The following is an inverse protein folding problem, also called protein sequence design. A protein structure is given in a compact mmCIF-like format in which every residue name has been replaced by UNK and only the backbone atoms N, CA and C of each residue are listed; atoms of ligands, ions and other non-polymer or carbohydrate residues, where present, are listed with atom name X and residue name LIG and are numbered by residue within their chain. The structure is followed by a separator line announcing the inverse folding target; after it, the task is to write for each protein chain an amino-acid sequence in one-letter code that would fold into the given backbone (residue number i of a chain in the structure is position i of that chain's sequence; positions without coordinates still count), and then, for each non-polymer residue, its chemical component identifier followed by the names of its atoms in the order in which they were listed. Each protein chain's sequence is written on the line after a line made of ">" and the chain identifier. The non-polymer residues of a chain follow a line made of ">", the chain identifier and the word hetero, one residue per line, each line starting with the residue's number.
data_IF_998140277762
#
_entry.id   IF_998140277762
#
_cell.length_a   1.000
_cell.length_b   1.000
_cell.length_c   1.000
_cell.angle_alpha   90.00
_cell.angle_beta   90.00
_cell.angle_gamma   90.00
#
_symmetry.space_group_name_H-M   'P 1'
#
loop_
_entity.id
_entity.type
_entity.pdbx_description
1 polymer ?
#
# COMPACT_ATOMS: atom_id res chain seq x y z
N UNK A 1 -3.98 -10.24 8.26
CA UNK A 1 -3.71 -11.53 8.16
C UNK A 1 -3.75 -13.10 9.32
N UNK A 2 -4.36 -13.76 10.02
CA UNK A 2 -3.96 -14.16 11.00
C UNK A 2 -3.29 -15.33 10.71
N UNK A 3 -1.96 -15.22 11.52
CA UNK A 3 -0.45 -15.91 11.22
C UNK A 3 -0.67 -17.43 11.26
N UNK A 4 -1.40 -17.52 12.47
CA UNK A 4 -1.95 -19.51 12.28
C UNK A 4 -2.64 -19.58 11.57
N UNK A 5 -4.08 -19.37 11.05
CA UNK A 5 -5.29 -19.51 9.91
C UNK A 5 -4.46 -19.86 8.82
N UNK A 6 -3.41 -18.78 8.35
CA UNK A 6 -2.36 -18.77 6.77
C UNK A 6 -1.68 -19.77 7.07
N UNK A 7 -0.99 -20.43 8.36
CA UNK A 7 -0.13 -21.86 8.63
C UNK A 7 -1.00 -22.86 8.27
N UNK A 8 -2.08 -22.96 8.88
CA UNK A 8 -2.85 -24.23 8.96
C UNK A 8 -3.13 -24.46 7.39
N UNK A 9 -3.96 -23.46 6.79
CA UNK A 9 -3.96 -23.53 5.74
C UNK A 9 -3.40 -24.28 5.01
N UNK A 10 -1.75 -23.36 5.14
CA UNK A 10 -0.72 -23.69 3.66
C UNK A 10 -0.12 -24.93 3.90
N UNK A 11 -0.17 -25.18 5.53
CA UNK A 11 0.29 -27.22 5.73
C UNK A 11 -0.73 -27.85 5.27
N UNK A 12 -1.92 -27.68 5.04
CA UNK A 12 -2.66 -28.87 4.46
C UNK A 12 -2.48 -29.01 2.83
N UNK A 13 -2.20 -28.08 2.18
CA UNK A 13 -1.60 -27.79 0.93
C UNK A 13 -0.27 -28.18 0.32
N UNK A 14 0.14 -29.39 -0.06
CA UNK A 14 1.62 -29.20 -0.53
C UNK A 14 2.15 -27.93 -1.51
N UNK A 15 0.79 -27.47 -2.65
CA UNK A 15 1.19 -26.23 -3.64
C UNK A 15 1.08 -24.99 -2.78
N UNK A 16 0.25 -24.69 -1.62
CA UNK A 16 0.24 -23.89 -0.84
C UNK A 16 1.49 -23.41 -0.19
N UNK A 17 1.99 -24.70 0.40
CA UNK A 17 2.91 -24.73 1.27
C UNK A 17 4.23 -24.48 0.67
N UNK A 18 4.51 -24.83 -0.66
CA UNK A 18 5.79 -24.59 -1.15
C UNK A 18 6.11 -22.65 -1.94
N UNK A 19 4.57 -22.36 -2.19
CA UNK A 19 4.14 -20.80 -2.42
C UNK A 19 4.62 -19.99 -0.92
N UNK A 20 3.96 -20.23 0.00
CA UNK A 20 3.96 -19.82 1.40
C UNK A 20 5.47 -19.85 1.55
N UNK A 21 6.80 -20.93 1.60
CA UNK A 21 8.02 -21.10 1.85
C UNK A 21 8.80 -19.89 0.65
N UNK A 22 8.37 -19.87 -0.21
CA UNK A 22 8.96 -19.10 -1.42
C UNK A 22 9.06 -17.43 -0.85
N UNK A 23 7.63 -17.50 -0.23
CA UNK A 23 7.87 -15.72 0.17
C UNK A 23 8.30 -15.68 1.79
N UNK A 24 8.63 -16.57 1.79
CA UNK A 24 9.37 -16.65 3.46
C UNK A 24 10.72 -16.42 3.26
N UNK A 25 11.25 -17.42 1.97
CA UNK A 25 12.74 -17.19 1.82
C UNK A 25 13.01 -15.87 1.32
N UNK A 26 12.14 -15.25 0.51
CA UNK A 26 12.40 -13.88 -0.19
C UNK A 26 12.33 -12.75 1.24
N UNK A 27 11.16 -12.92 1.75
CA UNK A 27 11.23 -12.19 3.22
C UNK A 27 12.78 -12.33 4.27
N UNK A 28 13.04 -13.26 3.84
CA UNK A 28 14.58 -13.52 4.92
C UNK A 28 15.54 -12.76 4.09
N UNK A 29 15.59 -12.65 2.56
CA UNK A 29 16.38 -12.39 1.63
C UNK A 29 16.28 -10.52 1.98
N UNK A 30 15.05 -10.08 1.66
CA UNK A 30 15.51 -8.95 1.71
C UNK A 30 15.68 -8.57 3.26
N UNK A 31 15.45 -8.97 4.54
CA UNK A 31 15.65 -8.68 5.70
C UNK A 31 17.58 -8.93 5.68
N UNK A 32 18.17 -9.65 5.44
CA UNK A 32 19.30 -10.25 5.30
C UNK A 32 20.05 -9.29 4.09
N UNK A 33 19.85 -8.76 3.40
CA UNK A 33 20.27 -8.42 2.10
C UNK A 33 20.82 -9.21 1.16
N UNK A 34 20.68 -10.23 1.22
CA UNK A 34 21.11 -11.12 0.33
C UNK A 34 20.35 -11.50 -0.79
N UNK A 35 21.37 -11.75 -1.89
CA UNK A 35 20.59 -11.51 -3.85
C UNK A 35 19.83 -12.64 -3.58
N UNK A 36 20.56 -13.68 -3.80
CA UNK A 36 19.88 -15.23 -4.60
C UNK A 36 20.25 -15.73 -2.92
N UNK A 37 18.27 -16.42 -2.73
CA UNK A 37 18.07 -17.64 -1.59
C UNK A 37 17.76 -18.82 -3.24
N UNK A 38 18.28 -19.79 -3.26
CA UNK A 38 17.72 -20.88 -4.03
C UNK A 38 16.70 -21.66 -3.63
N UNK A 39 16.62 -21.29 -2.45
CA UNK A 39 15.06 -22.19 -2.02
C UNK A 39 13.72 -21.09 -2.98
N UNK A 40 14.06 -19.96 -2.98
CA UNK A 40 13.01 -19.12 -3.69
C UNK A 40 12.55 -19.95 -4.95
N UNK A 41 13.64 -20.26 -5.75
CA UNK A 41 13.28 -20.50 -7.43
C UNK A 41 12.83 -21.99 -6.81
N UNK A 42 13.44 -22.90 -5.87
CA UNK A 42 13.26 -24.13 -5.88
C UNK A 42 11.66 -24.35 -5.41
N UNK A 43 11.02 -23.35 -4.73
CA UNK A 43 10.15 -23.81 -3.89
C UNK A 43 8.47 -23.32 -4.74
N UNK A 44 8.88 -21.77 -5.40
CA UNK A 44 8.02 -21.53 -6.45
C UNK A 44 7.67 -22.59 -7.88
N UNK A 45 9.10 -23.35 -8.43
CA UNK A 45 8.40 -24.07 -9.53
C UNK A 45 8.17 -24.94 -8.46
N UNK A 46 8.06 -25.55 -7.58
CA UNK A 46 7.23 -27.01 -6.68
C UNK A 46 5.94 -26.23 -7.02
N UNK A 47 5.43 -25.41 -6.27
CA UNK A 47 4.39 -25.27 -6.47
C UNK A 47 3.79 -24.92 -7.75
N UNK A 48 4.38 -24.56 -8.90
CA UNK A 48 3.99 -24.12 -10.45
C UNK A 48 3.89 -25.48 -10.66
N UNK A 49 4.70 -26.33 -10.73
CA UNK A 49 4.39 -27.78 -11.05
C UNK A 49 3.53 -28.38 -10.43
N UNK A 50 2.88 -28.45 -9.37
CA UNK A 50 1.51 -29.01 -8.78
C UNK A 50 0.28 -28.39 -9.13
N UNK A 51 0.55 -27.16 -9.30
CA UNK A 51 -0.39 -26.47 -10.10
C UNK A 51 -1.05 -26.70 -10.95
N UNK A 52 0.29 -26.80 -11.89
CA UNK A 52 -0.17 -27.56 -13.74
C UNK A 52 -0.72 -28.55 -13.68
N UNK A 53 -0.02 -29.60 -12.47
CA UNK A 53 -0.25 -30.98 -12.61
C UNK A 53 -2.33 -30.84 -12.70
N UNK A 54 -2.76 -30.13 -11.63
CA UNK A 54 -3.68 -30.07 -10.97
C UNK A 54 -4.96 -29.72 -12.24
N UNK A 55 -4.71 -28.37 -12.99
CA UNK A 55 -5.05 -27.76 -14.07
C UNK A 55 -5.27 -28.50 -14.81
N UNK A 56 -4.26 -29.76 -14.96
CA UNK A 56 -4.11 -30.16 -16.75
C UNK A 56 -5.16 -31.50 -16.51
N UNK A 57 -5.23 -31.87 -15.45
CA UNK A 57 -6.47 -32.89 -14.80
C UNK A 57 -7.62 -32.18 -14.34
N UNK A 58 -8.37 -30.93 -14.63
CA UNK A 58 -9.38 -30.56 -14.58
C UNK A 58 -10.22 -31.05 -14.92
N UNK A 59 -10.51 -31.94 -16.36
CA UNK A 59 -11.03 -32.68 -16.71
C UNK A 59 -11.67 -34.14 -16.58
N UNK A 60 -11.19 -34.78 -15.14
CA UNK A 60 -11.37 -35.59 -14.35
C UNK A 60 -11.71 -35.10 -13.15
N UNK A 61 -11.34 -33.71 -12.73
CA UNK A 61 -11.92 -33.55 -11.24
C UNK A 61 -11.84 -32.10 -11.12
N UNK A 62 -13.03 -31.20 -11.05
CA UNK A 62 -13.40 -30.01 -11.01
C UNK A 62 -11.91 -29.20 -10.54
N UNK A 63 -11.40 -28.86 -10.34
CA UNK A 63 -10.54 -27.26 -9.48
C UNK A 63 -10.65 -27.26 -8.48
N UNK A 64 -10.43 -27.24 -7.73
CA UNK A 64 -10.39 -27.04 -6.27
C UNK A 64 -10.04 -26.20 -5.73
N UNK A 65 -10.70 -25.10 -4.65
CA UNK A 65 -10.11 -23.90 -3.84
C UNK A 65 -8.78 -24.07 -3.18
N UNK A 66 -8.35 -25.11 -3.12
CA UNK A 66 -6.84 -24.61 -2.76
C UNK A 66 -6.27 -24.91 -3.87
N UNK A 67 -6.59 -25.29 -4.90
CA UNK A 67 -5.68 -24.66 -6.44
C UNK A 67 -5.69 -23.04 -6.79
N UNK A 68 -6.73 -22.56 -6.25
CA UNK A 68 -7.56 -21.15 -6.55
C UNK A 68 -6.49 -20.35 -5.15
N UNK A 69 -6.06 -20.89 -4.01
CA UNK A 69 -5.27 -20.19 -3.05
C UNK A 69 -4.02 -20.31 -3.37
N UNK A 70 -2.99 -21.82 -3.86
CA UNK A 70 -2.37 -21.57 -4.24
C UNK A 70 -1.46 -20.79 -5.79
N UNK A 71 -2.28 -20.35 -6.48
CA UNK A 71 -2.44 -19.66 -7.86
C UNK A 71 -2.23 -17.64 -7.13
N UNK A 72 -3.49 -17.73 -6.81
CA UNK A 72 -3.53 -16.90 -5.73
C UNK A 72 -1.60 -16.40 -5.08
N UNK A 73 -1.47 -17.43 -4.26
CA UNK A 73 0.24 -17.17 -3.45
C UNK A 73 0.85 -16.84 -4.72
N UNK A 74 1.13 -17.65 -5.73
CA UNK A 74 1.88 -17.55 -6.45
C UNK A 74 1.76 -16.40 -7.32
N UNK A 75 0.60 -15.95 -7.33
CA UNK A 75 -0.10 -14.48 -8.47
C UNK A 75 0.91 -13.05 -7.48
N UNK A 76 0.97 -13.43 -5.83
CA UNK A 76 1.04 -12.31 -4.82
C UNK A 76 2.58 -11.92 -4.96
N UNK A 77 2.83 -13.94 -5.03
CA UNK A 77 4.70 -13.55 -4.91
C UNK A 77 5.04 -12.76 -6.03
N UNK A 78 4.92 -12.80 -6.93
CA UNK A 78 5.21 -12.22 -8.59
C UNK A 78 5.02 -10.71 -8.30
N UNK A 79 4.19 -9.92 -7.56
CA UNK A 79 3.92 -9.03 -7.56
C UNK A 79 4.73 -8.25 -6.12
N UNK A 80 5.17 -9.03 -4.97
CA UNK A 80 5.93 -8.54 -4.38
C UNK A 80 7.55 -8.79 -4.56
N UNK A 81 8.03 -9.56 -6.26
CA UNK A 81 9.28 -9.33 -6.84
C UNK A 81 9.07 -8.45 -7.66
N UNK A 82 8.48 -7.61 -7.75
CA UNK A 82 8.07 -6.72 -9.06
C UNK A 82 8.24 -7.02 -10.13
N UNK A 83 7.44 -8.87 -10.71
CA UNK A 83 7.38 -9.19 -12.13
C UNK A 83 6.03 -8.81 -12.22
N UNK A 84 5.85 -7.30 -12.96
CA UNK A 84 4.49 -7.03 -13.31
C UNK A 84 3.92 -8.20 -14.68
N UNK A 85 4.40 -8.30 -15.65
CA UNK A 85 4.16 -9.19 -16.56
C UNK A 85 4.03 -10.49 -16.41
N UNK A 86 4.47 -11.25 -15.27
CA UNK A 86 3.98 -12.75 -15.06
C UNK A 86 2.53 -12.29 -13.90
N UNK A 87 2.97 -11.17 -13.18
CA UNK A 87 1.73 -11.08 -12.58
C UNK A 87 0.09 -10.83 -12.82
N UNK A 88 0.65 -10.15 -14.14
CA UNK A 88 -0.52 -9.62 -14.76
C UNK A 88 -1.21 -11.08 -15.83
N UNK A 89 -0.17 -11.97 -16.28
CA UNK A 89 -0.70 -13.22 -16.76
C UNK A 89 -1.08 -14.21 -15.61
N UNK A 90 -0.71 -14.46 -14.18
CA UNK A 90 -1.50 -15.21 -13.18
C UNK A 90 -2.47 -14.42 -12.73
N UNK A 91 -2.40 -13.43 -12.87
CA UNK A 91 -3.54 -12.67 -12.00
C UNK A 91 -5.36 -13.09 -13.45
N UNK A 92 -4.84 -12.96 -14.34
CA UNK A 92 -5.71 -13.30 -15.75
C UNK A 92 -6.44 -14.78 -14.99
N UNK A 93 -5.26 -15.70 -15.00
CA UNK A 93 -5.56 -17.02 -14.66
C UNK A 93 -6.59 -17.38 -12.99
N UNK A 94 -6.00 -16.46 -11.89
CA UNK A 94 -6.90 -16.10 -10.97
C UNK A 94 -8.24 -15.87 -11.33
N UNK A 95 -8.33 -14.85 -11.91
CA UNK A 95 -9.48 -14.44 -12.27
C UNK A 95 -10.28 -15.32 -13.10
N UNK A 96 -9.94 -16.15 -14.01
CA UNK A 96 -10.45 -17.04 -14.73
C UNK A 96 -11.08 -18.89 -13.98
N UNK A 97 -10.11 -18.92 -12.91
CA UNK A 97 -10.16 -20.00 -11.73
C UNK A 97 -11.44 -19.90 -11.05
N UNK A 98 -11.69 -18.73 -10.27
CA UNK A 98 -12.53 -17.98 -9.55
C UNK A 98 -14.03 -17.71 -10.20
N UNK A 99 -14.06 -17.42 -11.36
CA UNK A 99 -14.76 -17.32 -12.65
C UNK A 99 -15.56 -18.97 -12.58
N UNK A 100 -14.95 -20.15 -12.66
CA UNK A 100 -14.96 -21.38 -12.61
C UNK A 100 -15.62 -21.84 -11.88
N UNK A 101 -15.70 -21.58 -10.52
CA UNK A 101 -16.14 -22.33 -9.31
C UNK A 101 -17.48 -21.41 -8.95
N UNK A 102 -18.12 -20.37 -9.97
CA UNK A 102 -19.13 -19.48 -9.55
C UNK A 102 -18.61 -18.20 -9.21
N UNK A 103 -18.08 -17.52 -8.71
CA UNK A 103 -16.92 -16.21 -8.19
C UNK A 103 -16.88 -16.06 -6.83
N UNK A 104 -16.26 -15.03 -6.48
CA UNK A 104 -15.88 -14.99 -5.08
C UNK A 104 -16.74 -15.53 -4.20
N UNK A 105 -17.76 -15.75 -4.44
CA UNK A 105 -19.25 -16.08 -3.43
C UNK A 105 -18.61 -18.04 -2.96
N UNK A 106 -17.89 -18.44 -3.70
CA UNK A 106 -17.44 -19.59 -3.58
C UNK A 106 -16.49 -20.00 -2.75
N UNK A 107 -15.96 -18.59 -2.40
CA UNK A 107 -14.50 -18.28 -1.51
C UNK A 107 -15.04 -18.38 -0.01
N UNK A 108 -16.51 -17.71 0.11
CA UNK A 108 -16.70 -17.69 1.27
C UNK A 108 -17.02 -18.29 2.51
N UNK A 109 -16.70 -19.74 2.42
CA UNK A 109 -16.40 -20.76 3.24
C UNK A 109 -14.74 -21.09 3.52
N UNK A 110 -13.88 -20.40 2.91
CA UNK A 110 -12.38 -20.68 2.73
C UNK A 110 -11.72 -18.59 2.86
N UNK A 111 -11.84 -18.07 4.43
CA UNK A 111 -11.57 -17.16 4.81
C UNK A 111 -10.78 -16.19 4.03
N UNK A 112 -9.45 -17.08 4.44
CA UNK A 112 -8.06 -17.05 4.12
C UNK A 112 -8.17 -16.66 2.52
N UNK A 113 -8.33 -17.82 1.92
CA UNK A 113 -8.46 -17.32 -0.07
C UNK A 113 -8.96 -16.58 -0.44
N UNK A 114 -10.43 -15.98 0.35
CA UNK A 114 -11.17 -15.28 -0.24
C UNK A 114 -10.57 -13.45 0.07
N UNK A 115 -10.07 -13.46 1.55
CA UNK A 115 -9.41 -12.40 1.57
C UNK A 115 -7.87 -11.99 1.04
N UNK A 116 -7.22 -12.74 0.85
CA UNK A 116 -6.32 -12.77 0.17
C UNK A 116 -6.08 -12.74 -1.48
N UNK A 117 -6.98 -13.27 -1.88
CA UNK A 117 -7.34 -13.29 -4.09
C UNK A 117 -7.79 -11.81 -3.50
N UNK A 118 -9.17 -11.21 -2.94
CA UNK A 118 -9.19 -9.92 -2.73
C UNK A 118 -8.00 -8.56 -2.88
N UNK A 119 -7.31 -9.01 -1.88
CA UNK A 119 -6.07 -8.38 -1.49
C UNK A 119 -5.32 -8.18 -2.87
N UNK A 120 -4.42 -9.39 -3.09
CA UNK A 120 -4.01 -9.15 -4.34
C UNK A 120 -4.56 -8.70 -5.83
N UNK A 121 -6.00 -8.56 -6.09
CA UNK A 121 -6.97 -8.05 -7.15
C UNK A 121 -6.44 -6.44 -6.57
N UNK A 122 -6.91 -5.84 -5.48
CA UNK A 122 -6.64 -4.50 -5.24
C UNK A 122 -5.10 -4.19 -5.45
N UNK A 123 -4.30 -4.62 -5.05
CA UNK A 123 -2.97 -4.61 -5.05
C UNK A 123 -2.92 -4.45 -6.39
N UNK A 124 -3.19 -5.41 -6.91
CA UNK A 124 -2.64 -5.80 -8.75
C UNK A 124 -3.20 -4.50 -9.80
N UNK A 125 -4.59 -4.20 -9.22
CA UNK A 125 -5.32 -2.92 -9.86
C UNK A 125 -4.56 -1.44 -9.89
N UNK A 126 -4.24 -1.32 -8.44
CA UNK A 126 -3.11 0.25 -8.49
C UNK A 126 -2.09 -0.33 -9.00
N UNK A 127 -1.06 -1.52 -9.28
CA UNK A 127 -0.12 -1.63 -9.69
C UNK A 127 -0.02 -1.74 -11.26
N UNK A 128 -1.26 -2.25 -11.98
CA UNK A 128 -1.52 -1.90 -13.77
C UNK A 128 -1.84 -1.36 -13.77
N UNK A 129 -2.19 -0.35 -12.94
CA UNK A 129 -3.30 1.07 -13.16
C UNK A 129 -4.55 0.74 -13.95
N UNK A 130 -4.79 -0.33 -13.95
CA UNK A 130 -6.14 -1.26 -14.35
C UNK A 130 -7.58 -1.41 -13.28
N UNK A 131 -8.82 -1.36 -13.63
CA UNK A 131 -9.94 -1.77 -12.70
C UNK A 131 -9.44 -3.33 -11.91
N UNK A 132 -10.30 -3.42 -11.06
CA UNK A 132 -9.99 -4.89 -10.02
C UNK A 132 -10.97 -5.78 -10.77
N UNK A 133 -10.41 -6.98 -11.09
CA UNK A 133 -11.23 -7.83 -11.85
C UNK A 133 -12.38 -8.31 -10.83
N UNK A 134 -12.60 -8.69 -9.89
CA UNK A 134 -13.16 -9.06 -9.34
C UNK A 134 -13.79 -7.55 -8.95
N UNK A 135 -15.37 -7.81 -9.09
CA UNK A 135 -16.65 -6.40 -8.74
C UNK A 135 -16.47 -7.03 -7.32
N UNK A 136 -16.30 -6.32 -6.30
CA UNK A 136 -16.77 -5.73 -4.84
C UNK A 136 -17.47 -4.72 -5.17
N UNK A 137 -18.51 -5.50 -5.27
CA UNK A 137 -19.77 -4.74 -4.41
C UNK A 137 -19.49 -2.98 -4.79
N UNK A 138 -19.62 -2.79 -5.56
CA UNK A 138 -19.57 -1.00 -5.92
C UNK A 138 -18.67 0.01 -4.64
N UNK A 139 -17.81 0.47 -4.95
CA UNK A 139 -16.82 0.67 -3.28
C UNK A 139 -17.61 2.37 -2.86
N UNK A 140 -19.08 2.83 -3.93
CA UNK A 140 -20.02 4.03 -3.17
C UNK A 140 -21.31 3.17 -2.41
N UNK A 141 -20.92 1.79 -2.49
CA UNK A 141 -22.34 0.75 -2.15
C UNK A 141 -22.03 0.19 -1.03
N UNK A 142 -20.41 -0.42 -0.65
CA UNK A 142 -20.40 -1.14 0.49
C UNK A 142 -21.31 -0.30 1.39
N UNK A 143 -21.82 -1.03 2.29
CA UNK A 143 -22.03 -0.49 3.86
C UNK A 143 -20.56 -0.35 4.10
N UNK A 144 -20.74 1.28 4.29
CA UNK A 144 -19.74 1.14 6.00
C UNK A 144 -19.80 0.60 6.52
N UNK A 145 -18.88 0.04 6.81
CA UNK A 145 -18.09 -0.93 8.38
C UNK A 145 -18.34 -0.05 9.47
N UNK A 146 -19.40 -0.56 10.08
CA UNK A 146 -19.99 0.20 11.29
C UNK A 146 -19.56 1.57 12.25
N UNK A 147 -18.27 0.90 12.13
CA UNK A 147 -17.59 1.94 13.21
C UNK A 147 -17.07 2.94 12.45
N UNK A 148 -17.25 3.76 11.09
CA UNK A 148 -17.21 4.43 10.34
C UNK A 148 -18.14 5.10 10.41
N UNK A 149 -19.77 5.14 11.00
CA UNK A 149 -20.56 6.24 11.30
C UNK A 149 -19.95 6.50 12.41
N UNK A 150 -18.98 5.92 13.27
CA UNK A 150 -18.55 7.06 14.55
C UNK A 150 -17.60 8.29 13.96
N UNK A 151 -17.06 7.67 12.75
CA UNK A 151 -15.55 8.71 12.73
C UNK A 151 -15.72 10.23 13.65
N UNK A 152 -14.91 10.72 14.18
CA UNK A 152 -14.84 12.43 14.61
C UNK A 152 -14.34 12.89 13.43
N UNK A 153 -15.73 13.78 13.44
CA UNK A 153 -15.57 15.29 13.20
C UNK A 153 -14.39 15.58 12.36
N UNK A 154 -14.48 16.15 11.15
CA UNK A 154 -13.81 16.56 10.31
C UNK A 154 -12.72 17.98 11.06
N UNK A 155 -11.58 17.77 11.13
CA UNK A 155 -10.60 18.66 11.46
C UNK A 155 -10.45 19.75 10.69
N UNK A 156 -10.26 21.26 11.66
CA UNK A 156 -10.03 22.42 10.60
C UNK A 156 -9.09 21.81 9.52
N UNK A 157 -7.93 21.47 9.33
CA UNK A 157 -6.92 21.08 8.61
C UNK A 157 -7.25 20.80 7.53
N UNK A 158 -8.76 19.10 7.82
CA UNK A 158 -9.36 18.59 6.86
C UNK A 158 -10.36 19.50 5.64
N UNK A 159 -11.22 20.52 7.01
CA UNK A 159 -12.02 21.42 6.12
C UNK A 159 -11.27 22.33 5.44
N UNK A 160 -10.30 22.52 5.61
CA UNK A 160 -9.26 23.79 4.81
C UNK A 160 -9.00 23.03 3.49
N UNK A 161 -8.62 22.05 3.75
CA UNK A 161 -7.90 21.22 2.17
C UNK A 161 -9.49 20.50 1.28
N UNK A 162 -10.33 20.18 2.26
CA UNK A 162 -11.52 20.21 1.16
C UNK A 162 -12.36 21.33 0.50
N UNK A 163 -12.08 22.48 0.84
CA UNK A 163 -12.14 23.92 0.11
C UNK A 163 -11.37 24.04 -1.13
N UNK A 164 -10.02 23.59 -0.17
CA UNK A 164 -8.60 23.91 -1.29
C UNK A 164 -8.63 23.37 -2.51
N UNK A 165 -8.74 22.04 -2.14
CA UNK A 165 -8.82 20.88 -3.02
C UNK A 165 -9.85 21.14 -3.94
N UNK A 166 -11.00 21.71 -3.76
CA UNK A 166 -13.05 22.13 -4.61
C UNK A 166 -12.30 23.45 -5.33
N UNK A 167 -11.77 24.33 -4.70
CA UNK A 167 -11.16 25.40 -5.47
C UNK A 167 -10.10 25.43 -6.72
N UNK A 168 -9.12 24.82 -6.35
CA UNK A 168 -7.66 24.48 -7.26
C UNK A 168 -8.39 23.32 -8.39
N UNK A 169 -8.79 22.04 -7.59
CA UNK A 169 -9.36 21.13 -8.97
C UNK A 169 -10.19 21.47 -9.67
N UNK A 170 -11.29 22.47 -9.46
CA UNK A 170 -12.97 22.18 -9.63
C UNK A 170 -13.70 21.01 -9.58
N UNK A 171 -13.24 19.98 -8.59
CA UNK A 171 -13.19 18.74 -8.52
C UNK A 171 -14.12 18.64 -7.31
N UNK A 172 -15.79 19.27 -6.78
CA UNK A 172 -15.78 19.33 -5.32
C UNK A 172 -16.09 17.55 -4.74
N UNK A 173 -16.71 16.63 -5.86
CA UNK A 173 -17.22 15.78 -4.97
C UNK A 173 -15.73 14.47 -4.88
N UNK A 174 -14.56 14.71 -5.57
CA UNK A 174 -13.19 14.14 -5.27
C UNK A 174 -12.48 14.97 -4.41
N UNK A 175 -12.63 16.05 -4.20
CA UNK A 175 -12.06 16.71 -3.24
C UNK A 175 -12.94 16.53 -1.76
N UNK A 176 -13.90 15.92 -2.25
CA UNK A 176 -15.04 15.12 -0.96
C UNK A 176 -14.53 13.56 -0.43
N UNK A 177 -14.35 13.05 -1.45
CA UNK A 177 -13.52 11.86 -1.39
C UNK A 177 -12.59 11.82 -1.00
N UNK A 178 -11.47 12.55 -1.30
CA UNK A 178 -10.25 12.48 -1.04
C UNK A 178 -10.27 12.75 0.86
N UNK A 179 -10.89 13.53 1.03
CA UNK A 179 -11.08 13.92 2.40
C UNK A 179 -11.95 12.57 3.25
N UNK A 180 -12.93 12.46 2.97
CA UNK A 180 -13.33 11.29 3.59
C UNK A 180 -12.15 9.45 3.33
N UNK A 181 -11.60 9.14 2.18
CA UNK A 181 -10.42 8.76 2.75
C UNK A 181 -9.39 9.16 4.04
N UNK A 182 -8.84 10.41 3.91
CA UNK A 182 -7.92 11.01 4.62
C UNK A 182 -8.73 10.22 6.27
N UNK A 183 -9.75 11.05 6.60
CA UNK A 183 -10.24 10.46 7.89
C UNK A 183 -10.61 9.52 8.25
N UNK A 184 -10.54 8.24 7.33
CA UNK A 184 -11.01 6.71 7.43
C UNK A 184 -9.18 6.49 7.60
N UNK A 185 -8.13 7.02 6.85
CA UNK A 185 -6.75 6.82 6.90
C UNK A 185 -6.59 6.98 8.78
N UNK A 186 -6.60 8.15 9.01
CA UNK A 186 -6.46 8.87 9.88
C UNK A 186 -6.99 7.67 11.51
N UNK A 187 -8.08 7.70 11.10
CA UNK A 187 -8.61 6.93 12.28
C UNK A 187 -7.87 4.81 12.21
N UNK A 188 -7.41 4.87 11.09
CA UNK A 188 -6.79 3.69 11.08
C UNK A 188 -5.89 3.61 11.79
N UNK A 189 -4.75 4.49 11.62
CA UNK A 189 -3.35 4.97 12.20
C UNK A 189 -3.69 4.94 13.87
N UNK A 190 -4.83 5.69 14.21
CA UNK A 190 -4.89 6.01 15.52
C UNK A 190 -5.73 4.72 16.05
N UNK A 191 -6.21 3.76 15.48
CA UNK A 191 -6.92 2.67 16.33
C UNK A 191 -5.51 1.50 16.15
N UNK A 192 -4.92 1.27 15.35
CA UNK A 192 -3.25 0.70 15.19
C UNK A 192 -2.69 0.96 16.60
N UNK A 193 -2.10 2.76 16.63
CA UNK A 193 -1.72 2.90 17.45
C UNK A 193 -1.98 2.41 19.15
N UNK A 194 -3.31 2.80 19.12
CA UNK A 194 -4.01 2.23 20.73
C UNK A 194 -3.91 0.62 20.79
N UNK A 195 -3.69 -0.17 19.42
CA UNK A 195 -3.49 -1.39 20.13
C UNK A 195 -2.03 -1.61 20.16
N UNK A 196 -1.22 -0.98 19.18
CA UNK A 196 0.46 -1.13 19.98
C UNK A 196 0.78 -0.58 21.35
N UNK A 197 0.16 0.40 21.73
CA UNK A 197 0.07 1.04 23.20
C UNK A 197 -0.45 -0.13 24.08
N UNK A 198 -1.54 -0.73 23.93
CA UNK A 198 -2.29 -1.73 24.81
C UNK A 198 -1.43 -3.06 25.20
N UNK A 199 -0.39 -3.08 25.22
CA UNK A 199 1.25 -4.34 25.27
C UNK A 199 0.49 -5.43 26.06
N UNK A 200 -0.73 -5.24 27.04
CA UNK A 200 -1.27 -6.95 27.93
C UNK A 200 -2.55 -7.23 27.28
N UNK A 201 -3.33 -6.75 26.32
CA UNK A 201 -4.46 -7.88 25.41
C UNK A 201 -3.83 -8.43 24.53
N UNK A 202 -4.29 -9.78 24.16
CA UNK A 202 -4.33 -10.51 23.22
C UNK A 202 -5.10 -9.61 22.49
N UNK A 203 -4.68 -9.22 20.58
CA UNK A 203 -5.69 -8.57 19.70
C UNK A 203 -6.77 -9.56 19.74
N UNK A 204 -8.08 -9.51 19.65
CA UNK A 204 -9.27 -10.23 19.92
C UNK A 204 -9.60 -10.61 17.99
N UNK A 205 -9.73 -11.94 17.69
CA UNK A 205 -10.49 -11.78 16.12
C UNK A 205 -11.10 -10.84 15.45
N UNK A 206 -12.00 -10.81 16.23
CA UNK A 206 -13.25 -9.50 15.93
C UNK A 206 -12.37 -8.27 15.65
N UNK A 207 -11.59 -7.72 16.21
CA UNK A 207 -10.58 -6.22 16.19
C UNK A 207 -10.11 -6.39 14.65
N UNK A 208 -9.26 -7.67 14.78
CA UNK A 208 -7.93 -7.96 13.66
C UNK A 208 -9.05 -7.65 12.28
N UNK A 209 -10.24 -8.61 12.54
CA UNK A 209 -11.01 -8.72 11.18
C UNK A 209 -11.60 -7.97 10.66
N UNK A 210 -12.66 -6.94 12.00
CA UNK A 210 -12.39 -5.30 11.86
C UNK A 210 -11.43 -4.17 10.74
N UNK A 211 -10.38 -4.58 11.34
CA UNK A 211 -9.22 -3.69 10.85
C UNK A 211 -8.89 -3.97 9.66
N UNK A 212 -8.64 -5.31 8.80
CA UNK A 212 -8.94 -5.65 7.70
C UNK A 212 -9.79 -5.49 6.62
N UNK A 213 -11.13 -5.77 7.48
CA UNK A 213 -12.23 -5.43 6.03
C UNK A 213 -12.62 -3.67 6.24
N UNK A 214 -11.71 -2.78 7.36
CA UNK A 214 -11.40 -1.42 6.86
C UNK A 214 -10.08 -1.06 5.59
N UNK A 215 -9.43 -1.57 6.05
CA UNK A 215 -8.14 -1.86 4.68
C UNK A 215 -8.65 -2.02 3.75
N UNK A 216 -9.19 -2.80 3.39
CA UNK A 216 -10.05 -3.24 1.82
C UNK A 216 -10.87 -2.40 1.44
N UNK A 217 -11.58 -1.81 2.33
CA UNK A 217 -12.44 -0.57 1.85
C UNK A 217 -11.71 0.69 1.50
N UNK A 218 -10.88 0.89 2.60
CA UNK A 218 -10.11 2.02 2.19
C UNK A 218 -9.07 1.56 0.90
N UNK A 219 -8.32 0.80 0.42
CA UNK A 219 -7.81 0.45 -0.45
C UNK A 219 -8.82 0.72 -1.99
N UNK A 220 -9.80 0.00 -1.95
CA UNK A 220 -11.08 0.44 -3.07
C UNK A 220 -11.25 1.73 -3.08
N UNK A 221 -11.61 2.52 -2.29
CA UNK A 221 -11.80 3.85 -2.31
C UNK A 221 -10.66 4.68 -3.01
N UNK A 222 -9.52 4.57 -2.42
CA UNK A 222 -8.10 5.10 -3.05
C UNK A 222 -7.98 4.79 -4.97
N UNK A 223 -8.73 3.54 -4.86
CA UNK A 223 -8.23 2.74 -6.46
C UNK A 223 -8.61 4.13 -7.45
N UNK A 224 -10.05 4.46 -7.07
CA UNK A 224 -10.85 5.48 -7.30
C UNK A 224 -10.41 7.02 -7.40
N UNK A 225 -9.08 7.11 -6.58
CA UNK A 225 -8.60 8.72 -6.80
C UNK A 225 -7.11 8.30 -7.53
N UNK A 226 -7.11 7.22 -7.47
CA UNK A 226 -5.53 7.17 -7.89
C UNK A 226 -5.55 7.18 -9.54
N UNK A 227 -6.58 6.12 -10.23
CA UNK A 227 -7.13 5.91 -11.53
C UNK A 227 -7.87 7.40 -12.54
N UNK A 228 -8.24 8.00 -11.14
CA UNK A 228 -9.19 9.12 -12.07
C UNK A 228 -8.59 9.41 -13.18
N UNK A 229 -9.21 9.39 -14.09
CA UNK A 229 -8.77 10.07 -15.86
C UNK A 229 -9.09 11.81 -15.64
N UNK A 230 -8.09 12.17 -15.58
CA UNK A 230 -8.28 14.21 -15.91
C UNK A 230 -8.82 14.27 -17.10
N UNK A 231 -10.29 14.78 -16.98
CA UNK A 231 -10.91 15.21 -17.63
C UNK A 231 -10.42 15.84 -19.06
N UNK A 232 -9.63 16.99 -18.91
CA UNK A 232 -9.15 17.57 -19.16
C UNK A 232 -7.33 17.81 -19.02
N UNK A 233 -6.25 18.37 -20.28
CA UNK A 233 -5.01 18.01 -19.90
C UNK A 233 -4.38 19.55 -19.27
N UNK A 234 -5.21 20.23 -18.49
CA UNK A 234 -4.41 21.78 -18.25
C UNK A 234 -5.62 21.33 -16.28
N UNK A 235 -6.02 20.78 -16.35
CA UNK A 235 -5.76 20.14 -15.12
C UNK A 235 -4.82 19.86 -14.08
N UNK A 236 -3.73 20.26 -13.69
CA UNK A 236 -2.85 19.77 -13.11
C UNK A 236 -2.48 19.98 -11.75
N UNK A 237 -3.26 20.71 -11.03
CA UNK A 237 -4.04 20.44 -9.74
C UNK A 237 -4.12 18.86 -9.54
N UNK A 238 -5.36 18.37 -10.46
CA UNK A 238 -6.13 16.66 -10.07
C UNK A 238 -4.99 16.11 -9.49
N UNK A 239 -3.81 16.10 -10.45
CA UNK A 239 -2.41 15.49 -9.43
C UNK A 239 -2.52 14.70 -8.03
N UNK A 240 -3.07 15.92 -7.32
CA UNK A 240 -2.85 15.77 -5.72
C UNK A 240 -3.72 14.43 -5.00
N UNK A 241 -5.12 14.35 -5.90
CA UNK A 241 -5.46 12.76 -5.84
C UNK A 241 -4.97 11.59 -6.34
N UNK A 242 -3.93 11.63 -6.89
CA UNK A 242 -3.55 10.63 -7.43
C UNK A 242 -1.80 10.43 -6.20
N UNK A 243 -1.07 11.39 -6.06
CA UNK A 243 -0.26 11.44 -5.18
C UNK A 243 -0.55 11.27 -3.49
N UNK A 244 -1.48 11.70 -3.13
CA UNK A 244 -2.19 10.89 -1.76
C UNK A 244 -2.45 9.90 -1.91
N UNK A 245 -3.18 9.53 -2.77
CA UNK A 245 -3.72 8.16 -3.00
C UNK A 245 -2.51 6.93 -3.31
N UNK A 246 -1.92 7.35 -3.47
CA UNK A 246 -0.37 6.74 -4.03
C UNK A 246 0.62 6.55 -2.63
N UNK A 247 0.40 7.58 -2.17
CA UNK A 247 0.68 7.62 -0.78
C UNK A 247 0.58 6.73 0.43
N UNK A 248 -1.08 7.23 0.66
CA UNK A 248 -2.07 5.99 1.16
C UNK A 248 -1.83 4.70 0.80
N UNK A 249 -1.73 4.34 -0.25
CA UNK A 249 -1.76 3.04 -0.35
C UNK A 249 -0.16 2.15 0.11
N UNK A 250 1.16 3.15 -0.12
CA UNK A 250 2.24 2.68 0.07
C UNK A 250 2.47 3.20 2.30
N UNK A 251 2.05 4.11 2.63
CA UNK A 251 1.54 3.67 3.91
C UNK A 251 1.15 2.62 4.25
N UNK A 252 -0.45 2.09 3.53
CA UNK A 252 -1.18 0.90 4.31
C UNK A 252 -0.37 -0.28 4.14
N UNK A 253 0.37 -0.52 2.82
CA UNK A 253 1.10 -1.83 2.63
C UNK A 253 2.45 -1.50 3.52
N UNK A 254 2.90 -0.61 4.22
CA UNK A 254 4.16 -0.49 5.06
C UNK A 254 3.45 -0.96 6.52
N UNK A 255 2.56 0.01 6.82
CA UNK A 255 2.54 0.03 8.34
C UNK A 255 1.52 -0.68 8.69
N UNK A 256 0.33 -0.94 7.96
CA UNK A 256 -0.54 -1.85 8.49
C UNK A 256 -0.18 -3.22 8.27
N UNK A 257 -0.09 -3.70 6.51
CA UNK A 257 0.05 -4.85 6.42
C UNK A 257 1.43 -5.41 6.78
N UNK A 258 2.41 -4.22 7.42
CA UNK A 258 3.90 -4.92 7.78
C UNK A 258 4.77 -5.64 6.58
N UNK A 259 4.62 -4.87 5.15
CA UNK A 259 5.02 -5.56 4.41
C UNK A 259 6.68 -5.31 4.21
N UNK A 260 7.23 -6.35 4.37
CA UNK A 260 8.95 -6.14 4.47
C UNK A 260 9.40 -4.69 3.45
N UNK A 261 10.20 -4.09 3.69
CA UNK A 261 11.01 -2.96 3.30
C UNK A 261 11.69 -3.59 1.84
N UNK A 262 11.57 -2.85 0.81
CA UNK A 262 12.63 -3.33 -0.51
C UNK A 262 11.42 -4.32 -1.48
N UNK A 263 9.88 -4.29 -0.73
CA UNK A 263 9.06 -4.95 -1.48
C UNK A 263 8.72 -4.35 -2.62
N UNK A 264 8.75 -5.10 -3.78
CA UNK A 264 8.78 -4.56 -5.07
C UNK A 264 7.01 -3.60 -5.11
N UNK A 265 6.15 -3.93 -4.21
CA UNK A 265 5.07 -3.00 -4.29
C UNK A 265 5.42 -1.97 -3.61
N UNK A 266 6.19 -1.50 -2.76
CA UNK A 266 6.62 -0.13 -1.90
C UNK A 266 7.23 0.42 -2.94
N UNK A 267 8.24 -0.25 -3.53
CA UNK A 267 9.20 0.60 -4.85
C UNK A 267 7.76 1.26 -5.65
N UNK A 268 6.99 0.39 -6.27
CA UNK A 268 6.37 0.60 -7.23
C UNK A 268 5.11 2.03 -6.96
N UNK A 269 4.88 1.86 -6.02
CA UNK A 269 4.02 3.08 -4.77
C UNK A 269 5.05 4.39 -5.28
N UNK A 270 5.94 3.99 -5.14
CA UNK A 270 7.20 5.46 -4.77
C UNK A 270 7.87 5.52 -5.84
N UNK A 271 7.79 5.11 -7.48
CA UNK A 271 8.48 5.21 -8.16
C UNK A 271 7.14 6.07 -8.75
N UNK A 272 5.45 5.99 -8.92
CA UNK A 272 4.33 6.43 -9.17
C UNK A 272 4.45 7.73 -8.34
N UNK A 273 4.97 7.79 -7.54
CA UNK A 273 4.64 9.26 -6.35
C UNK A 273 5.99 9.86 -7.32
N UNK A 274 6.80 9.65 -7.37
CA UNK A 274 7.95 10.42 -8.33
C UNK A 274 7.93 10.77 -9.83
N UNK A 275 7.15 9.96 -10.40
CA UNK A 275 7.04 10.01 -11.61
C UNK A 275 5.53 11.42 -11.48
N UNK A 276 4.78 11.72 -10.40
CA UNK A 276 3.89 12.46 -10.52
C UNK A 276 4.40 13.48 -10.27
N UNK A 277 5.26 13.80 -9.12
CA UNK A 277 5.99 14.71 -8.43
C UNK A 277 7.01 15.30 -9.95
N UNK A 278 8.01 14.65 -10.79
CA UNK A 278 8.56 15.37 -12.01
C UNK A 278 7.72 16.15 -12.92
N UNK A 279 6.31 15.98 -13.18
CA UNK A 279 5.24 16.45 -13.62
C UNK A 279 4.95 17.80 -13.34
N UNK A 280 4.69 17.99 -11.88
CA UNK A 280 4.64 18.90 -11.30
C UNK A 280 5.17 20.04 -10.44
N UNK A 281 4.82 21.54 -10.11
CA UNK A 281 5.57 22.76 -9.54
C UNK A 281 5.11 21.96 -7.74
N UNK A 282 6.45 21.26 -7.86
CA UNK A 282 6.17 20.88 -6.22
C UNK A 282 6.06 22.10 -5.36
N UNK A 283 6.95 23.31 -5.42
CA UNK A 283 6.62 24.41 -4.49
C UNK A 283 4.85 25.04 -4.48
N UNK A 284 5.01 24.89 -5.48
CA UNK A 284 3.08 25.51 -5.56
C UNK A 284 2.60 24.49 -4.54
N UNK A 285 2.35 23.11 -4.81
CA UNK A 285 1.80 22.06 -4.47
C UNK A 285 2.35 22.24 -2.85
N UNK A 286 3.48 22.17 -2.38
CA UNK A 286 3.86 22.95 -1.07
C UNK A 286 3.03 24.15 -0.16
N UNK A 287 3.40 25.03 -1.09
CA UNK A 287 2.76 26.18 -0.36
C UNK A 287 1.18 25.88 -0.75
N UNK A 288 0.39 24.74 -1.44
CA UNK A 288 -1.17 24.74 -1.33
C UNK A 288 -1.75 23.86 -0.14
N UNK A 289 -0.52 22.97 0.37
CA UNK A 289 -0.92 21.59 1.24
C UNK A 289 0.24 20.94 1.91
N UNK A 290 0.92 22.04 2.72
CA UNK A 290 2.23 21.36 3.34
C UNK A 290 2.54 20.68 3.96
N UNK A 291 1.34 20.23 4.85
CA UNK A 291 1.50 18.98 5.73
C UNK A 291 1.64 18.05 4.55
N UNK A 292 0.54 17.90 4.27
CA UNK A 292 0.13 16.79 2.99
C UNK A 292 1.45 16.51 1.96
N UNK A 293 1.97 17.27 1.37
CA UNK A 293 3.28 17.06 0.41
C UNK A 293 4.27 16.84 1.45
N UNK A 294 4.34 17.43 2.24
CA UNK A 294 5.76 16.79 3.24
C UNK A 294 5.77 15.25 3.85
N UNK A 295 3.98 15.06 3.57
CA UNK A 295 4.33 13.47 4.36
C UNK A 295 4.22 12.69 2.93
N UNK A 296 3.35 12.95 1.72
CA UNK A 296 3.88 12.58 0.89
C UNK A 296 5.38 11.84 -0.14
N UNK A 297 6.24 13.40 0.32
CA UNK A 297 7.47 13.29 0.13
C UNK A 297 8.01 12.25 1.20
N UNK A 298 7.81 12.32 2.32
CA UNK A 298 8.40 11.15 2.87
C UNK A 298 8.00 10.34 3.09
N UNK A 299 6.31 9.73 2.93
CA UNK A 299 6.16 8.18 2.71
C UNK A 299 6.27 7.40 1.09
N UNK A 300 7.02 8.32 0.28
CA UNK A 300 7.46 7.93 -0.92
C UNK A 300 8.96 7.68 -0.87
N UNK A 301 9.77 8.63 0.03
CA UNK A 301 10.80 8.48 0.15
C UNK A 301 11.41 7.03 1.20
N UNK A 302 10.68 6.81 2.36
CA UNK A 302 10.52 5.52 2.68
C UNK A 302 10.22 4.33 2.02
N UNK A 303 9.35 4.46 1.24
CA UNK A 303 9.24 3.71 -0.31
C UNK A 303 10.31 3.40 -1.40
N UNK A 304 11.33 4.72 -1.37
CA UNK A 304 11.99 3.68 -2.05
C UNK A 304 13.82 3.34 -1.42
N UNK A 305 13.71 3.01 -0.48
CA UNK A 305 14.79 2.90 0.31
C UNK A 305 15.06 1.39 -0.33
N UNK A 306 16.63 1.61 -0.59
CA UNK A 306 17.29 0.81 -1.64
C UNK A 306 17.24 0.59 -2.99
N UNK A 307 16.71 1.92 -3.60
CA UNK A 307 16.55 1.45 -4.81
C UNK A 307 17.14 2.84 -5.63
N UNK A 308 16.90 3.25 -6.71
CA UNK A 308 17.56 4.56 -7.97
C UNK A 308 16.80 5.36 -7.24
N UNK A 309 15.94 5.04 -6.74
CA UNK A 309 14.71 6.75 -6.03
C UNK A 309 15.11 7.27 -4.98
N UNK A 310 16.08 6.75 -4.08
CA UNK A 310 16.05 6.71 -2.95
C UNK A 310 16.91 8.52 -2.55
N UNK A 311 17.72 8.36 -3.31
CA UNK A 311 18.77 9.97 -2.97
C UNK A 311 17.94 10.97 -3.32
N UNK A 312 17.04 10.84 -4.61
CA UNK A 312 16.09 11.97 -5.20
C UNK A 312 14.77 11.86 -3.90
N UNK A 313 14.43 11.19 -3.57
CA UNK A 313 13.80 11.66 -2.34
C UNK A 313 14.46 12.14 -1.46
N UNK A 314 15.39 11.87 -0.84
CA UNK A 314 16.28 12.45 0.28
C UNK A 314 16.76 14.05 -0.13
N UNK A 315 16.97 14.17 -0.87
CA UNK A 315 17.72 15.57 -1.68
C UNK A 315 16.06 16.28 -1.79
N UNK A 316 14.98 15.81 -2.34
CA UNK A 316 13.46 16.44 -1.75
C UNK A 316 13.12 16.75 -0.47
N UNK A 317 12.70 15.79 -0.12
CA UNK A 317 12.55 15.76 1.57
C UNK A 317 13.69 17.18 2.59
N UNK A 318 14.72 16.98 2.01
CA UNK A 318 16.23 17.81 2.69
C UNK A 318 15.60 19.42 1.77
N UNK A 319 14.87 19.48 0.93
CA UNK A 319 14.98 20.80 0.27
C UNK A 319 13.69 21.31 0.97
N UNK A 320 12.51 20.78 1.50
CA UNK A 320 11.35 20.81 1.86
C UNK A 320 11.11 20.90 3.36
N UNK A 321 12.26 20.30 4.35
CA UNK A 321 12.16 20.54 5.42
C UNK A 321 13.07 21.76 5.61
N UNK A 322 14.09 22.32 4.89
CA UNK A 322 14.93 23.34 5.08
C UNK A 322 13.91 24.41 4.77
N UNK A 323 12.96 24.13 3.61
CA UNK A 323 12.17 25.33 3.29
C UNK A 323 10.99 25.77 4.55
N UNK A 324 10.88 24.65 5.20
CA UNK A 324 9.88 25.18 6.47
C UNK A 324 10.70 25.43 7.79
N UNK A 325 11.62 25.05 7.85
CA UNK A 325 12.60 25.83 8.63
C UNK A 325 12.60 24.40 10.01
N UNK A 326 12.01 22.59 9.19
CA UNK A 326 12.16 21.61 10.02
C UNK A 326 13.53 21.08 10.13
N UNK A 327 14.06 21.47 11.98
CA UNK A 327 15.21 20.79 11.44
C UNK A 327 15.61 19.35 12.25
N UNK A 328 14.69 18.87 12.81
CA UNK A 328 15.11 17.51 13.18
C UNK A 328 13.21 16.29 13.11
N UNK A 329 13.53 15.69 13.31
CA UNK A 329 12.36 14.50 13.84
C UNK A 329 11.37 15.15 14.60
N UNK A 330 11.65 15.99 15.40
CA UNK A 330 10.41 16.71 16.27
C UNK A 330 10.11 17.58 15.60
N UNK A 331 10.62 18.73 15.24
CA UNK A 331 10.20 19.47 14.39
C UNK A 331 9.22 18.60 12.90
N UNK A 332 9.54 17.72 12.60
CA UNK A 332 8.93 17.28 11.11
C UNK A 332 7.76 16.44 11.83
N UNK A 333 7.87 15.45 13.45
CA UNK A 333 6.92 14.81 13.92
C UNK A 333 5.59 16.00 14.85
N UNK A 334 5.69 17.56 15.07
CA UNK A 334 4.85 18.43 14.97
C UNK A 334 4.40 19.04 14.20
N UNK A 335 5.28 18.87 12.74
CA UNK A 335 4.44 19.45 11.49
C UNK A 335 3.49 18.59 11.05
N UNK A 336 3.50 17.40 11.39
CA UNK A 336 2.99 16.49 10.70
C UNK A 336 1.52 15.86 12.02
N UNK A 337 1.24 16.55 13.00
CA UNK A 337 0.83 16.33 13.88
C UNK A 337 -0.81 16.26 13.78
N UNK A 338 -1.17 17.38 13.04
CA UNK A 338 -2.65 17.12 12.37
C UNK A 338 -2.82 16.65 11.65
N UNK A 339 -1.76 15.99 10.60
CA UNK A 339 -1.88 15.26 9.20
C UNK A 339 -1.04 14.02 9.32
N UNK A 340 -1.67 12.80 9.48
CA UNK A 340 -1.13 11.49 9.46
C UNK A 340 0.14 11.35 10.16
N UNK A 341 0.87 11.75 10.86
CA UNK A 341 1.69 11.17 11.83
C UNK A 341 2.11 10.63 12.66
N UNK A 342 2.68 9.49 12.43
CA UNK A 342 2.56 8.31 13.66
C UNK A 342 3.60 7.87 14.24
N UNK A 343 3.59 7.42 15.66
CA UNK A 343 5.30 6.97 16.42
C UNK A 343 5.63 5.45 15.39
N UNK A 344 4.05 5.08 14.66
CA UNK A 344 5.14 3.74 13.78
C UNK A 344 5.97 4.07 12.78
N UNK A 345 6.39 5.26 12.52
CA UNK A 345 7.32 5.78 11.58
C UNK A 345 8.92 5.35 12.03
N UNK A 346 8.41 6.04 13.38
CA UNK A 346 10.17 5.82 13.98
C UNK A 346 10.68 4.36 14.05
N UNK A 347 11.58 4.29 13.69
CA UNK A 347 12.14 2.86 14.42
C UNK A 347 14.08 2.80 13.13
N UNK A 348 14.53 1.74 13.05
CA UNK A 348 15.99 1.67 12.80
C UNK A 348 15.63 2.13 10.97
N UNK A 349 14.62 1.83 9.95
CA UNK A 349 15.04 2.06 8.90
C UNK A 349 14.33 3.87 8.60
N UNK A 350 13.17 4.34 9.71
CA UNK A 350 13.37 5.19 9.50
C UNK A 350 14.40 6.20 10.03
N UNK A 351 15.51 5.80 10.79
CA UNK A 351 16.28 6.30 11.53
C UNK A 351 17.71 6.38 10.39
N UNK A 352 17.99 5.34 9.59
CA UNK A 352 18.73 5.08 9.02
C UNK A 352 18.09 6.25 7.49
N UNK A 353 17.08 6.57 6.82
CA UNK A 353 16.59 7.14 6.19
C UNK A 353 16.85 8.89 6.67
N UNK A 354 16.73 8.37 7.74
CA UNK A 354 16.59 10.29 8.17
C UNK A 354 17.70 11.30 8.68
N UNK A 355 18.40 10.07 8.96
CA UNK A 355 20.10 10.41 8.98
C UNK A 355 20.77 10.84 7.96
N UNK A 356 20.42 10.38 6.67
CA UNK A 356 20.77 10.40 5.30
C UNK A 356 20.10 11.50 5.09
N UNK A 357 18.89 12.66 5.34
CA UNK A 357 18.28 13.65 5.15
C UNK A 357 18.92 14.87 5.75
N UNK A 358 19.19 14.34 6.85
CA UNK A 358 19.81 15.21 7.69
C UNK A 358 21.50 15.79 7.16
N UNK A 359 22.12 14.95 6.35
CA UNK A 359 23.24 15.01 6.13
C UNK A 359 23.22 15.52 4.63
N UNK A 360 22.02 15.32 3.75
CA UNK A 360 21.59 16.32 2.56
C UNK A 360 21.52 17.94 2.81
N UNK A 361 20.73 18.20 4.15
CA UNK A 361 20.29 19.45 4.64
C UNK A 361 21.19 20.25 5.38
N UNK A 362 22.52 19.46 5.90
CA UNK A 362 23.65 19.91 6.45
C UNK A 362 24.92 20.76 4.88
N UNK A 363 24.70 19.80 4.19
CA UNK A 363 25.76 20.40 2.99
C UNK A 363 24.65 21.66 2.43
N UNK A 364 23.56 21.50 2.09
CA UNK A 364 22.72 22.74 1.60
C UNK A 364 23.04 24.13 2.37
N UNK A 365 22.82 24.35 3.94
CA UNK A 365 23.26 25.09 4.66
C UNK A 365 24.61 25.53 4.72
N UNK A 366 25.55 24.56 4.77
CA UNK A 366 27.15 24.69 4.46
C UNK A 366 27.25 25.57 2.81
N UNK A 367 26.62 24.94 1.92
CA UNK A 367 26.54 26.35 0.47
C UNK A 367 26.49 27.07 0.67
N UNK A 368 25.62 27.66 1.13
CA UNK A 368 24.42 28.82 1.65
C UNK A 368 25.59 30.19 2.06
N UNK A 369 26.90 29.54 2.95
CA UNK A 369 27.79 30.11 4.12
C UNK A 369 28.68 30.49 3.34
N UNK A 370 29.45 29.81 2.05
CA UNK A 370 30.58 30.04 0.86
C UNK A 370 30.46 30.69 0.29
N UNK A 371 29.20 30.78 -0.35
CA UNK A 371 28.45 32.04 -1.41
C UNK A 371 28.19 33.09 -1.22
#
# INVERSE_FOLDING_TARGET
>A
MGKEEALQTSLSNPALLHASLAHVAKTLSSVVRVEMNPNIIYHIGKAIAIVNKRIANSHENPVSIDTIGAVTTITAFELRAGALESFKIHLDGVEALVKSVGGLQALVGVPFILKYTTWVDIVGAIALGSKPRFELLNPGRLPLHPGLEFLEPCSLLGARYKARLSNLTGLPDLSHEMIEVYRILQHLISKRERFAGSQKMEISEMEFQSLQSYCTQLMYRLIALIQYEIPHPLNRNAVVFRLFGNAAVAHILMFTYNLPPRSGTHVLMSTQIRASLEFIDVREFQLAYPEMMLWIIMIGGLGSLGTEDQEWFIQLLAQSCHGAGIDGTAELALSLTEFLWSGFYLGPIFDEFWDDVAVARAVMEAGKKVG
#
